data_IF_140173695205
#
_entry.id   IF_140173695205
#
_cell.length_a   1.000
_cell.length_b   1.000
_cell.length_c   1.000
_cell.angle_alpha   90.00
_cell.angle_beta   90.00
_cell.angle_gamma   90.00
#
_symmetry.space_group_name_H-M   'P 1'
#
loop_
_entity.id
_entity.type
_entity.pdbx_description
1 polymer ?
#
# COMPACT_ATOMS: atom_id res chain seq x y z
N UNK A 1 20.93 22.85 15.35
CA UNK A 1 19.71 22.94 16.04
C UNK A 1 18.73 22.42 16.71
N UNK A 2 18.13 22.51 17.72
CA UNK A 2 16.95 21.04 17.90
C UNK A 2 16.10 21.93 18.48
N UNK A 3 14.73 21.17 17.16
CA UNK A 3 13.56 21.89 17.89
C UNK A 3 12.50 21.00 18.21
N UNK A 4 11.96 21.00 18.96
CA UNK A 4 10.68 20.28 19.55
C UNK A 4 9.61 20.46 18.38
N UNK A 5 8.52 19.60 17.44
CA UNK A 5 7.67 19.53 16.95
C UNK A 5 6.68 19.23 17.24
N UNK A 6 5.29 19.33 16.58
CA UNK A 6 4.46 18.44 16.66
C UNK A 6 3.27 19.03 15.35
N UNK A 7 1.81 17.95 15.43
CA UNK A 7 1.61 18.34 14.10
C UNK A 7 -0.09 17.67 14.62
N UNK A 8 -1.08 17.77 14.24
CA UNK A 8 -2.59 17.53 14.61
C UNK A 8 -2.83 15.83 13.74
N UNK A 9 -3.44 15.44 14.27
CA UNK A 9 -3.56 13.59 13.35
C UNK A 9 -4.17 14.09 11.76
N UNK A 10 -4.27 13.15 10.89
CA UNK A 10 -4.94 13.31 10.19
C UNK A 10 -6.26 12.24 10.18
N UNK A 11 -7.63 12.56 9.92
CA UNK A 11 -8.66 11.80 10.13
C UNK A 11 -9.11 10.71 8.95
N UNK A 12 -8.09 10.53 7.99
CA UNK A 12 -8.52 9.78 7.26
C UNK A 12 -9.14 8.60 7.93
N UNK A 13 -10.46 7.43 7.11
CA UNK A 13 -11.64 6.84 7.68
C UNK A 13 -10.83 5.29 7.94
N UNK A 14 -9.68 5.04 7.49
CA UNK A 14 -8.94 4.09 7.32
C UNK A 14 -8.16 3.77 8.78
N UNK A 15 -8.15 5.30 9.61
CA UNK A 15 -7.18 5.43 10.84
C UNK A 15 -7.56 4.59 12.07
N UNK A 16 -6.80 3.87 12.93
CA UNK A 16 -7.63 4.14 13.94
C UNK A 16 -7.64 4.96 14.62
N UNK A 17 -8.81 4.61 15.85
CA UNK A 17 -9.25 5.58 16.67
C UNK A 17 -8.48 5.71 18.57
N UNK A 18 -7.59 4.30 18.06
CA UNK A 18 -7.12 3.97 19.76
C UNK A 18 -5.56 4.18 19.40
N UNK A 19 -4.90 3.15 18.36
CA UNK A 19 -3.51 2.96 18.45
C UNK A 19 -2.12 4.05 18.50
N UNK A 20 -2.42 5.04 17.98
CA UNK A 20 -2.00 6.43 18.56
C UNK A 20 -2.54 6.87 20.05
N UNK A 21 -3.58 7.49 20.56
CA UNK A 21 -3.99 7.37 21.94
C UNK A 21 -3.27 6.61 22.70
N UNK A 22 -3.11 5.23 22.44
CA UNK A 22 -2.71 4.61 23.37
C UNK A 22 -1.38 4.37 23.62
N UNK A 23 -0.76 4.75 22.58
CA UNK A 23 1.12 4.42 22.31
C UNK A 23 1.13 5.97 23.25
N UNK A 24 1.39 6.44 23.20
CA UNK A 24 1.33 8.27 23.49
C UNK A 24 0.59 8.25 25.00
N UNK A 25 -0.25 7.56 25.85
CA UNK A 25 -1.02 7.64 26.70
C UNK A 25 -1.71 9.09 26.71
N UNK A 26 -2.70 9.19 25.76
CA UNK A 26 -3.68 10.12 25.50
C UNK A 26 -5.01 9.74 25.15
N UNK A 27 -5.63 10.69 26.19
CA UNK A 27 -7.30 10.03 25.54
C UNK A 27 -7.92 9.88 24.30
N UNK A 28 -8.32 8.84 23.89
CA UNK A 28 -9.11 8.62 22.47
C UNK A 28 -10.31 9.74 22.17
N UNK A 29 -10.59 10.18 21.56
CA UNK A 29 -11.09 11.17 20.74
C UNK A 29 -12.62 10.43 20.39
N UNK A 30 -12.28 9.14 20.08
CA UNK A 30 -13.39 8.13 19.04
C UNK A 30 -13.39 8.95 17.76
N UNK A 31 -12.44 9.48 17.48
CA UNK A 31 -12.41 10.24 15.83
C UNK A 31 -10.98 9.26 15.08
N UNK A 32 -11.00 8.88 14.02
CA UNK A 32 -9.90 8.21 13.47
C UNK A 32 -8.34 9.15 13.48
N UNK A 33 -7.17 8.60 13.90
CA UNK A 33 -6.11 9.32 14.10
C UNK A 33 -5.28 8.17 13.09
N UNK A 34 -5.23 8.83 12.03
CA UNK A 34 -4.60 7.41 10.72
C UNK A 34 -3.50 7.82 10.55
N UNK A 35 -2.84 9.19 10.69
CA UNK A 35 -1.44 9.76 10.50
C UNK A 35 -1.25 11.20 11.42
N UNK A 36 0.05 11.24 11.95
CA UNK A 36 0.88 12.74 12.50
C UNK A 36 1.99 12.52 11.70
N UNK A 37 1.65 13.67 11.29
CA UNK A 37 3.01 14.19 9.87
C UNK A 37 3.97 14.93 10.51
N UNK A 38 5.64 14.53 10.54
CA UNK A 38 6.59 15.39 10.97
C UNK A 38 7.53 15.84 9.63
N UNK A 39 7.39 16.79 9.26
CA UNK A 39 8.03 17.37 8.06
C UNK A 39 7.50 18.77 7.69
N UNK A 40 8.09 19.07 6.63
CA UNK A 40 7.55 20.85 5.74
C UNK A 40 6.63 20.20 4.95
N UNK A 41 6.22 19.15 4.53
CA UNK A 41 5.25 18.71 3.26
C UNK A 41 3.63 19.95 3.98
N UNK A 42 3.35 20.29 2.51
CA UNK A 42 2.35 21.52 1.92
C UNK A 42 1.14 20.99 2.82
N UNK A 43 0.87 19.76 2.46
CA UNK A 43 -0.63 19.12 2.91
C UNK A 43 -0.89 19.71 4.58
N UNK A 44 0.57 19.26 5.20
CA UNK A 44 0.53 18.86 7.20
C UNK A 44 1.94 19.45 7.64
N UNK A 45 1.91 20.96 7.13
CA UNK A 45 3.36 21.35 8.00
C UNK A 45 3.74 20.93 9.36
N UNK A 46 4.88 20.32 9.47
CA UNK A 46 4.94 20.47 11.34
C UNK A 46 4.97 21.94 12.02
N UNK A 47 4.68 21.87 13.26
CA UNK A 47 4.73 23.30 14.03
C UNK A 47 5.88 23.05 14.85
N UNK A 48 6.35 23.98 15.56
CA UNK A 48 7.22 24.22 16.40
C UNK A 48 6.19 24.46 18.21
N UNK A 49 6.60 23.40 18.53
CA UNK A 49 5.95 23.37 20.03
C UNK A 49 6.05 24.75 20.97
N UNK A 50 7.31 25.07 20.69
CA UNK A 50 7.38 27.04 21.22
C UNK A 50 7.19 27.85 19.91
N UNK A 51 5.55 28.04 19.98
CA UNK A 51 5.72 29.65 19.09
C UNK A 51 4.51 29.27 18.05
N UNK A 52 4.56 28.27 17.81
CA UNK A 52 2.91 27.82 16.75
C UNK A 52 3.76 28.19 15.39
N UNK A 53 4.45 28.62 15.31
CA UNK A 53 5.04 28.54 14.14
C UNK A 53 5.33 27.01 12.93
N UNK A 54 5.33 27.13 11.68
CA UNK A 54 5.21 25.94 10.80
C UNK A 54 7.20 25.95 10.66
N UNK A 55 7.29 24.46 10.81
CA UNK A 55 8.38 24.38 10.46
C UNK A 55 8.99 24.49 9.21
N UNK A 56 8.05 24.29 7.98
CA UNK A 56 8.55 25.20 7.05
C UNK A 56 9.41 26.75 6.93
N UNK A 57 8.74 27.57 7.85
CA UNK A 57 8.40 28.81 8.22
C UNK A 57 9.77 29.22 8.69
N UNK A 58 10.59 28.37 10.14
CA UNK A 58 11.72 28.40 10.55
C UNK A 58 12.59 28.05 9.86
N UNK A 59 12.58 27.08 8.86
CA UNK A 59 13.83 26.44 7.77
C UNK A 59 13.74 27.45 6.80
N UNK A 60 13.22 28.82 6.59
CA UNK A 60 13.24 29.94 5.75
C UNK A 60 12.82 29.59 4.43
N UNK A 61 11.81 28.67 3.91
CA UNK A 61 10.68 27.96 3.42
C UNK A 61 11.77 26.80 2.62
N UNK A 62 12.36 25.94 3.50
CA UNK A 62 13.05 25.19 2.59
C UNK A 62 12.35 23.62 3.24
N UNK A 63 12.06 23.43 2.15
CA UNK A 63 11.57 21.88 1.99
C UNK A 63 12.20 20.35 2.26
N UNK A 64 11.78 19.01 3.19
CA UNK A 64 12.71 18.37 3.28
C UNK A 64 12.80 17.56 2.27
N UNK A 65 13.71 16.83 2.27
CA UNK A 65 13.88 15.70 1.71
C UNK A 65 13.18 14.13 1.65
N UNK A 66 12.10 14.41 2.85
CA UNK A 66 11.50 13.52 3.13
C UNK A 66 10.59 14.16 4.14
N UNK A 67 9.85 13.07 4.44
CA UNK A 67 8.47 13.04 5.27
C UNK A 67 8.58 12.01 6.32
N UNK A 68 8.33 12.08 7.57
CA UNK A 68 8.17 10.71 8.53
C UNK A 68 6.69 11.16 9.58
N UNK A 69 5.96 9.85 9.70
CA UNK A 69 4.71 9.68 9.58
C UNK A 69 4.80 8.89 11.06
N UNK A 70 3.60 9.02 12.32
CA UNK A 70 3.15 8.18 12.91
C UNK A 70 2.07 7.19 12.11
N UNK A 71 1.96 6.32 11.49
CA UNK A 71 1.10 5.87 10.71
C UNK A 71 0.40 4.49 11.88
N UNK A 72 -1.20 4.52 11.57
CA UNK A 72 -1.96 3.56 12.50
C UNK A 72 -3.45 3.27 11.82
N UNK A 73 -2.95 1.99 11.22
CA UNK A 73 -4.09 1.25 10.17
C UNK A 73 -4.55 0.40 11.36
N UNK A 74 -6.10 0.45 10.67
CA UNK A 74 -7.41 -0.06 11.95
C UNK A 74 -7.71 -0.73 10.40
N UNK A 75 -7.89 -0.34 8.86
CA UNK A 75 -8.70 -1.03 8.02
C UNK A 75 -7.56 -0.87 6.86
N UNK A 76 -7.71 -1.80 5.93
CA UNK A 76 -6.34 -1.95 5.18
C UNK A 76 -6.33 -0.57 3.93
N UNK A 77 -5.40 -0.13 3.87
CA UNK A 77 -5.31 1.02 2.36
C UNK A 77 -5.09 -0.18 1.62
N UNK A 78 -5.09 1.41 0.22
CA UNK A 78 -5.29 0.73 -1.28
C UNK A 78 -3.75 0.15 -1.49
N UNK A 79 -3.85 -1.38 -2.03
CA UNK A 79 -2.86 -1.74 -2.87
C UNK A 79 -2.18 -0.56 -3.53
N UNK A 80 -1.22 -0.39 -3.53
CA UNK A 80 -0.06 1.13 -4.25
C UNK A 80 1.41 0.27 -5.23
N UNK A 81 1.83 0.99 -5.79
CA UNK A 81 3.06 1.36 -6.20
C UNK A 81 2.96 2.89 -6.22
N UNK A 82 4.86 2.77 -6.07
CA UNK A 82 5.42 4.06 -6.49
C UNK A 82 6.57 4.59 -7.93
N UNK A 83 6.47 5.31 -8.46
CA UNK A 83 7.59 5.44 -9.62
C UNK A 83 8.89 5.64 -8.90
N UNK A 84 9.91 5.23 -9.89
CA UNK A 84 11.41 5.73 -9.44
C UNK A 84 11.66 6.83 -10.43
N UNK A 85 12.64 7.44 -10.25
CA UNK A 85 12.93 9.52 -10.39
C UNK A 85 12.73 9.14 -12.30
N UNK A 86 12.97 8.31 -12.88
CA UNK A 86 12.76 8.48 -14.30
C UNK A 86 11.42 8.50 -14.50
N UNK A 87 10.84 7.35 -14.21
CA UNK A 87 9.73 7.23 -14.55
C UNK A 87 8.78 8.34 -13.78
N UNK A 88 8.55 9.31 -12.49
CA UNK A 88 8.01 10.16 -12.15
C UNK A 88 8.06 11.57 -13.03
N UNK A 89 9.75 11.87 -12.95
CA UNK A 89 9.88 12.93 -13.91
C UNK A 89 9.20 12.88 -15.14
N UNK A 90 9.09 11.62 -15.97
CA UNK A 90 8.44 11.16 -17.48
C UNK A 90 6.92 11.61 -17.13
N UNK A 91 5.83 10.74 -16.63
CA UNK A 91 4.82 10.74 -15.66
C UNK A 91 4.44 11.98 -15.64
N UNK A 92 5.13 12.90 -14.73
CA UNK A 92 4.63 14.55 -14.43
C UNK A 92 4.53 15.54 -15.53
N UNK A 93 5.43 14.75 -16.49
CA UNK A 93 6.01 16.32 -17.50
C UNK A 93 4.34 15.64 -18.40
N UNK A 94 4.61 14.63 -19.14
CA UNK A 94 3.28 13.71 -19.78
C UNK A 94 1.80 14.04 -19.10
N UNK A 95 1.39 14.36 -18.25
CA UNK A 95 0.55 14.52 -17.22
C UNK A 95 -0.29 16.23 -17.46
N UNK A 96 1.06 16.67 -17.49
CA UNK A 96 1.35 17.87 -17.48
C UNK A 96 1.02 18.71 -19.21
N UNK A 97 1.75 17.89 -20.01
CA UNK A 97 1.76 18.38 -21.76
C UNK A 97 -0.06 17.89 -21.95
N UNK A 98 -0.75 16.61 -21.16
CA UNK A 98 -1.97 16.35 -21.44
C UNK A 98 -3.33 17.09 -21.02
N UNK A 99 -2.30 18.34 -20.30
CA UNK A 99 -3.64 19.30 -19.26
C UNK A 99 -3.94 18.74 -17.99
N UNK A 100 -3.96 17.69 -17.85
CA UNK A 100 -4.64 17.11 -16.63
C UNK A 100 -4.02 17.79 -15.15
N UNK A 101 -5.32 18.41 -14.53
CA UNK A 101 -5.18 19.19 -13.50
C UNK A 101 -4.27 18.65 -12.29
N UNK A 102 -3.53 19.09 -11.25
CA UNK A 102 -2.31 18.33 -10.55
C UNK A 102 -3.88 18.08 -9.52
N UNK A 103 -5.02 18.81 -9.29
CA UNK A 103 -5.80 17.97 -8.37
C UNK A 103 -6.62 17.31 -8.74
N UNK A 104 -6.61 16.65 -10.26
CA UNK A 104 -7.76 15.91 -10.80
C UNK A 104 -7.61 14.27 -10.31
N UNK A 105 -8.90 14.03 -10.35
CA UNK A 105 -9.37 12.78 -9.66
C UNK A 105 -8.68 11.13 -10.19
N UNK A 106 -8.15 11.59 -11.45
CA UNK A 106 -7.28 10.50 -12.27
C UNK A 106 -5.62 11.12 -12.49
N UNK A 107 -5.46 11.87 -11.73
CA UNK A 107 -3.82 12.52 -12.19
C UNK A 107 -3.59 11.47 -11.30
N UNK A 108 -2.35 10.68 -11.63
CA UNK A 108 -1.31 9.98 -11.28
C UNK A 108 0.19 10.56 -10.57
N UNK A 109 0.33 11.56 -11.53
CA UNK A 109 1.50 11.87 -10.75
C UNK A 109 1.40 13.42 -10.73
N UNK A 110 1.74 13.89 -9.08
CA UNK A 110 1.49 15.27 -8.05
C UNK A 110 2.49 15.80 -8.21
N UNK A 111 4.15 15.28 -8.82
CA UNK A 111 5.44 15.61 -8.48
C UNK A 111 6.53 15.06 -9.70
N UNK A 112 7.29 15.48 -9.52
CA UNK A 112 8.32 14.80 -10.86
C UNK A 112 9.53 14.30 -9.45
N UNK A 113 9.28 13.33 -8.53
CA UNK A 113 9.74 12.83 -7.46
C UNK A 113 9.63 11.33 -7.10
N UNK A 114 10.81 10.40 -6.94
CA UNK A 114 10.08 9.39 -7.17
C UNK A 114 9.82 9.38 -5.28
N UNK A 115 9.37 8.02 -4.82
CA UNK A 115 8.90 7.77 -3.57
C UNK A 115 8.79 6.30 -2.89
N UNK A 116 10.47 6.17 -2.57
CA UNK A 116 10.65 5.14 -1.77
C UNK A 116 10.28 5.42 -0.39
N UNK A 117 9.32 4.31 0.80
CA UNK A 117 9.39 3.78 1.72
C UNK A 117 9.77 3.47 2.51
N UNK A 118 9.61 3.43 4.01
CA UNK A 118 10.27 2.79 5.03
C UNK A 118 8.98 2.78 5.90
N UNK A 119 8.21 1.10 6.44
CA UNK A 119 7.66 1.66 7.60
C UNK A 119 8.36 0.53 8.88
N UNK A 120 8.35 1.46 10.08
CA UNK A 120 9.22 0.51 11.64
C UNK A 120 8.05 0.22 12.19
N UNK A 121 7.75 -1.04 12.36
CA UNK A 121 6.17 -1.80 13.27
C UNK A 121 6.85 -1.17 14.62
N UNK A 122 5.95 -0.50 15.29
CA UNK A 122 5.52 -0.19 16.89
C UNK A 122 5.18 -0.86 17.76
N UNK A 123 3.74 -1.67 16.94
CA UNK A 123 3.23 -2.58 17.68
C UNK A 123 3.29 -3.61 16.49
N UNK A 124 2.70 -5.26 16.99
CA UNK A 124 2.69 -5.61 15.42
C UNK A 124 1.88 -5.04 14.21
N UNK A 125 2.58 -5.19 13.13
CA UNK A 125 2.02 -4.65 12.04
C UNK A 125 1.90 -5.49 10.64
N UNK A 126 0.45 -5.94 10.12
CA UNK A 126 0.25 -6.14 8.94
C UNK A 126 0.74 -5.29 7.86
N UNK A 127 1.38 -6.19 6.48
CA UNK A 127 1.26 -5.32 5.69
C UNK A 127 1.41 -6.56 4.10
N UNK A 128 1.27 -5.99 3.01
CA UNK A 128 1.98 -7.02 1.99
C UNK A 128 2.64 -5.99 0.97
N UNK A 129 3.54 -7.08 0.38
CA UNK A 129 5.29 -6.53 -0.21
C UNK A 129 5.22 -7.60 -1.42
N UNK A 130 5.54 -7.16 -2.26
CA UNK A 130 6.17 -7.30 -3.70
C UNK A 130 4.84 -8.51 -3.84
N UNK A 131 5.66 -9.04 -4.89
CA UNK A 131 4.69 -10.43 -5.45
C UNK A 131 5.66 -11.55 -4.85
N UNK A 132 4.63 -13.13 -4.51
CA UNK A 132 4.98 -14.11 -4.18
C UNK A 132 5.89 -14.85 -5.39
N UNK A 133 6.75 -15.69 -4.67
CA UNK A 133 7.83 -16.90 -6.21
C UNK A 133 6.45 -17.27 -6.89
N UNK A 134 7.03 -17.62 -8.56
CA UNK A 134 5.63 -18.20 -9.37
C UNK A 134 5.80 -19.35 -8.55
N UNK A 135 6.27 -20.71 -8.01
CA UNK A 135 5.88 -21.42 -7.56
C UNK A 135 4.45 -21.18 -6.67
N UNK A 136 4.74 -19.97 -5.76
CA UNK A 136 3.52 -19.96 -4.62
C UNK A 136 2.34 -19.44 -5.68
N UNK A 137 2.51 -18.73 -6.83
CA UNK A 137 1.19 -18.01 -7.16
C UNK A 137 0.83 -19.30 -8.03
N UNK A 138 1.35 -20.37 -8.88
CA UNK A 138 0.63 -21.35 -9.53
C UNK A 138 0.01 -22.30 -8.25
N UNK A 139 0.41 -22.97 -7.34
CA UNK A 139 0.35 -23.61 -6.13
C UNK A 139 -1.61 -22.66 -5.73
N UNK A 140 -1.27 -21.48 -5.69
CA UNK A 140 -2.56 -20.82 -5.05
C UNK A 140 -3.37 -20.83 -6.05
N UNK A 141 -3.28 -20.78 -7.21
CA UNK A 141 -4.00 -20.62 -8.46
C UNK A 141 -4.58 -22.38 -8.67
N UNK A 142 -4.26 -22.97 -8.58
CA UNK A 142 -4.23 -24.56 -8.36
C UNK A 142 -5.31 -25.19 -7.20
N UNK A 143 -4.86 -24.05 -6.02
CA UNK A 143 -5.82 -24.50 -4.86
C UNK A 143 -7.45 -23.91 -5.26
N UNK A 144 -7.33 -23.00 -5.97
CA UNK A 144 -8.45 -22.37 -6.07
C UNK A 144 -9.74 -23.35 -6.85
N UNK A 145 -9.50 -24.31 -7.14
CA UNK A 145 -9.75 -25.51 -7.68
C UNK A 145 -10.11 -26.61 -7.00
N UNK A 146 -9.39 -26.60 -5.64
CA UNK A 146 -9.28 -28.02 -4.78
C UNK A 146 -10.64 -28.30 -4.52
N UNK A 147 -11.79 -27.80 -4.28
CA UNK A 147 -12.96 -27.67 -3.92
C UNK A 147 -13.72 -28.78 -4.63
N UNK A 148 -14.35 -29.35 -4.30
CA UNK A 148 -15.32 -30.51 -4.51
C UNK A 148 -16.13 -29.95 -5.90
N UNK A 149 -16.75 -28.68 -4.93
CA UNK A 149 -18.36 -27.92 -5.41
C UNK A 149 -17.62 -26.38 -6.65
N UNK A 150 -16.56 -26.69 -7.37
CA UNK A 150 -16.10 -25.12 -7.63
C UNK A 150 -16.82 -25.08 -8.72
N UNK A 151 -17.49 -23.77 -8.69
CA UNK A 151 -18.56 -23.30 -9.90
C UNK A 151 -17.85 -23.40 -11.08
N UNK A 152 -18.32 -23.76 -12.26
CA UNK A 152 -18.02 -23.35 -14.02
C UNK A 152 -17.48 -22.17 -13.91
N UNK A 153 -17.76 -21.14 -13.37
CA UNK A 153 -17.85 -19.57 -13.64
C UNK A 153 -15.95 -19.55 -12.78
N UNK A 154 -16.21 -19.84 -11.77
CA UNK A 154 -14.53 -19.65 -11.06
C UNK A 154 -13.43 -20.76 -11.93
N UNK A 155 -13.96 -22.09 -12.05
CA UNK A 155 -13.19 -22.96 -12.75
C UNK A 155 -13.08 -22.24 -14.42
N UNK A 156 -13.59 -21.42 -14.91
CA UNK A 156 -12.97 -20.77 -16.12
C UNK A 156 -12.35 -20.00 -15.76
N UNK A 157 -12.27 -18.95 -15.08
CA UNK A 157 -11.31 -17.81 -14.83
C UNK A 157 -10.03 -18.60 -14.30
N UNK A 158 -9.67 -19.17 -13.58
CA UNK A 158 -8.94 -19.63 -13.09
C UNK A 158 -8.12 -20.59 -13.90
N UNK A 159 -8.27 -21.34 -14.76
CA UNK A 159 -8.42 -21.88 -15.92
C UNK A 159 -7.09 -21.55 -16.61
N UNK A 160 -8.42 -19.98 -17.17
CA UNK A 160 -7.50 -18.67 -18.29
C UNK A 160 -6.39 -17.83 -17.26
N UNK A 161 -6.34 -18.01 -16.44
CA UNK A 161 -5.62 -17.36 -15.75
C UNK A 161 -4.24 -18.10 -15.21
N UNK A 162 -3.89 -19.60 -15.25
CA UNK A 162 -3.13 -20.18 -14.96
C UNK A 162 -2.40 -20.57 -16.71
N UNK A 163 -3.45 -20.24 -17.68
CA UNK A 163 -2.79 -20.22 -19.00
C UNK A 163 -2.01 -19.00 -19.38
N UNK A 164 -2.39 -17.93 -18.96
CA UNK A 164 -2.00 -16.57 -18.45
C UNK A 164 -0.27 -16.77 -17.86
N UNK A 165 -0.69 -17.09 -16.71
CA UNK A 165 0.50 -17.23 -15.90
C UNK A 165 1.61 -18.19 -16.42
N UNK A 166 1.47 -19.61 -17.03
CA UNK A 166 2.29 -20.07 -18.04
C UNK A 166 2.74 -19.63 -18.75
N UNK A 167 2.61 -18.28 -19.77
CA UNK A 167 3.39 -18.33 -20.52
C UNK A 167 4.26 -17.02 -20.46
N UNK A 168 4.82 -16.38 -21.44
CA UNK A 168 5.83 -15.26 -21.01
C UNK A 168 5.12 -14.02 -21.04
N UNK A 169 5.78 -13.37 -19.40
CA UNK A 169 5.46 -12.19 -18.59
C UNK A 169 3.96 -12.54 -17.93
N UNK A 170 4.13 -13.63 -17.57
CA UNK A 170 2.94 -14.31 -17.26
C UNK A 170 2.24 -13.96 -16.36
N UNK A 171 2.78 -13.19 -14.88
CA UNK A 171 2.96 -12.47 -13.11
C UNK A 171 2.19 -11.36 -14.28
N UNK A 172 3.03 -10.47 -15.44
CA UNK A 172 2.67 -9.28 -15.67
C UNK A 172 0.82 -9.35 -16.53
N UNK A 173 0.57 -10.24 -17.01
CA UNK A 173 -0.72 -10.63 -18.25
C UNK A 173 -1.66 -10.83 -16.75
N UNK A 174 -1.27 -12.35 -15.81
CA UNK A 174 -2.28 -12.01 -15.03
C UNK A 174 -2.70 -11.10 -14.32
N UNK A 175 -1.77 -10.51 -13.33
CA UNK A 175 -2.38 -8.88 -13.45
C UNK A 175 -2.82 -7.72 -13.79
N UNK A 176 -2.73 -7.76 -14.93
CA UNK A 176 -3.17 -7.33 -15.88
C UNK A 176 -5.12 -7.45 -16.03
N UNK A 177 -4.78 -8.39 -16.37
CA UNK A 177 -6.43 -9.50 -16.78
C UNK A 177 -7.30 -9.12 -15.47
N UNK A 178 -6.76 -9.47 -14.02
CA UNK A 178 -7.53 -9.09 -12.85
C UNK A 178 -8.00 -7.94 -12.66
N UNK A 179 -6.95 -6.88 -12.93
CA UNK A 179 -7.38 -5.37 -12.76
C UNK A 179 -8.20 -5.03 -13.77
N UNK A 180 -7.80 -5.54 -15.26
CA UNK A 180 -8.81 -5.46 -15.98
C UNK A 180 -10.29 -5.85 -15.54
N UNK A 181 -10.91 -6.62 -14.71
CA UNK A 181 -12.09 -7.42 -14.73
C UNK A 181 -12.82 -6.95 -13.47
N UNK A 182 -12.34 -5.67 -13.07
CA UNK A 182 -13.19 -4.62 -11.40
C UNK A 182 -14.66 -4.30 -12.17
N UNK A 183 -15.07 -4.90 -11.43
CA UNK A 183 -16.90 -4.76 -12.05
C UNK A 183 -17.25 -6.02 -11.88
N UNK A 184 -16.32 -7.03 -12.44
CA UNK A 184 -16.70 -8.25 -12.70
C UNK A 184 -16.18 -9.80 -12.00
N UNK A 185 -15.72 -9.51 -11.05
CA UNK A 185 -15.29 -10.08 -9.66
C UNK A 185 -15.94 -10.76 -8.63
N UNK A 186 -17.34 -9.91 -8.60
CA UNK A 186 -18.35 -10.42 -7.61
C UNK A 186 -18.21 -12.06 -7.29
N UNK A 187 -18.68 -12.56 -8.22
CA UNK A 187 -18.73 -14.25 -7.89
C UNK A 187 -17.42 -14.77 -7.51
N UNK A 188 -16.70 -14.75 -8.32
CA UNK A 188 -14.91 -15.63 -7.71
C UNK A 188 -14.68 -15.02 -6.30
N UNK A 189 -14.73 -13.68 -5.87
CA UNK A 189 -14.39 -13.38 -4.69
C UNK A 189 -15.50 -13.77 -3.76
N UNK A 190 -16.61 -13.78 -3.71
CA UNK A 190 -17.32 -14.37 -3.28
C UNK A 190 -17.31 -15.78 -3.01
N UNK A 191 -16.92 -16.59 -3.85
CA UNK A 191 -16.70 -18.30 -3.59
C UNK A 191 -15.19 -18.26 -2.87
N UNK A 192 -14.50 -17.27 -3.15
CA UNK A 192 -13.11 -17.53 -2.43
C UNK A 192 -13.14 -16.97 -0.92
N UNK A 193 -14.08 -16.36 -0.62
CA UNK A 193 -14.46 -16.03 1.02
C UNK A 193 -14.98 -17.38 1.28
N UNK A 194 -15.76 -17.85 0.71
CA UNK A 194 -16.66 -19.64 1.00
C UNK A 194 -15.47 -20.44 1.21
N UNK A 195 -14.56 -20.89 0.58
CA UNK A 195 -13.31 -21.35 0.64
C UNK A 195 -12.42 -21.20 1.46
N UNK A 196 -12.60 -19.90 2.30
CA UNK A 196 -11.44 -19.69 3.65
C UNK A 196 -11.98 -20.21 4.56
N UNK A 197 -13.29 -21.06 4.67
CA UNK A 197 -13.75 -21.90 5.43
C UNK A 197 -13.05 -22.89 5.37
N UNK A 198 -12.47 -23.79 4.44
CA UNK A 198 -11.67 -25.11 4.12
C UNK A 198 -9.93 -24.73 4.11
N UNK A 199 -10.06 -23.37 3.73
CA UNK A 199 -8.29 -23.67 3.69
C UNK A 199 -7.80 -21.93 4.39
N UNK A 200 -6.87 -22.07 5.59
CA UNK A 200 -6.84 -20.54 5.63
C UNK A 200 -5.89 -19.51 4.84
N UNK A 201 -5.33 -19.81 3.78
CA UNK A 201 -4.56 -19.35 2.22
C UNK A 201 -5.63 -18.58 2.29
N UNK A 202 -6.96 -18.39 2.23
CA UNK A 202 -8.23 -17.85 1.49
C UNK A 202 -8.86 -16.66 2.32
N UNK A 203 -7.98 -16.68 3.89
CA UNK A 203 -8.94 -15.79 5.19
C UNK A 203 -8.65 -14.38 4.56
N UNK A 204 -7.38 -13.74 4.11
CA UNK A 204 -7.13 -12.68 3.95
C UNK A 204 -7.73 -12.41 2.67
N UNK A 205 -8.33 -12.73 1.55
CA UNK A 205 -9.50 -12.59 0.61
C UNK A 205 -10.67 -12.33 1.32
N UNK A 206 -11.14 -13.55 2.04
CA UNK A 206 -12.18 -13.20 2.70
C UNK A 206 -12.47 -11.95 3.78
N UNK A 207 -11.59 -11.53 4.13
CA UNK A 207 -11.89 -10.05 5.12
C UNK A 207 -11.36 -9.20 4.54
N UNK A 208 -10.60 -9.27 2.99
CA UNK A 208 -10.61 -7.94 2.45
C UNK A 208 -12.13 -7.89 1.24
N UNK A 209 -12.73 -9.07 1.47
CA UNK A 209 -13.92 -9.29 0.30
C UNK A 209 -15.49 -8.67 1.23
N UNK A 210 -14.92 -8.41 2.72
CA UNK A 210 -15.93 -7.64 3.77
C UNK A 210 -16.02 -6.50 3.35
N UNK A 211 -14.78 -6.08 2.95
CA UNK A 211 -14.69 -4.88 2.99
C UNK A 211 -14.50 -4.18 1.27
N UNK A 212 -14.30 -4.49 0.75
CA UNK A 212 -14.27 -4.32 -0.69
C UNK A 212 -14.63 -5.32 -1.60
N UNK A 213 -15.97 -5.21 -1.91
CA UNK A 213 -16.49 -6.64 -2.87
C UNK A 213 -16.27 -6.77 -3.63
N UNK A 214 -15.68 -7.87 -4.47
CA UNK A 214 -15.94 -8.23 -6.15
C UNK A 214 -14.31 -6.86 -6.56
N UNK A 215 -13.75 -6.03 -5.45
CA UNK A 215 -12.50 -5.40 -5.96
C UNK A 215 -11.24 -6.55 -6.55
N UNK A 216 -10.58 -6.13 -7.88
CA UNK A 216 -9.54 -7.37 -7.89
C UNK A 216 -8.39 -6.96 -6.93
N UNK A 217 -8.31 -6.48 -6.33
CA UNK A 217 -7.14 -6.25 -5.36
C UNK A 217 -7.44 -7.33 -3.85
N UNK A 218 -8.73 -8.00 -3.96
CA UNK A 218 -9.17 -8.82 -3.28
C UNK A 218 -8.23 -10.27 -3.42
N UNK A 219 -7.71 -10.62 -5.23
CA UNK A 219 -7.38 -11.33 -5.48
C UNK A 219 -5.54 -11.03 -5.71
N UNK A 220 -5.25 -9.54 -6.13
CA UNK A 220 -3.94 -9.66 -6.03
C UNK A 220 -3.65 -9.69 -4.80
N UNK A 221 -4.08 -9.33 -3.60
CA UNK A 221 -3.34 -9.39 -2.16
C UNK A 221 -3.31 -10.71 -2.29
N UNK A 222 -3.56 -12.03 -2.89
CA UNK A 222 -3.45 -13.18 -2.68
C UNK A 222 -1.87 -13.34 -3.61
N UNK A 223 -1.46 -12.72 -4.23
CA UNK A 223 -0.28 -12.72 -5.31
C UNK A 223 0.93 -12.44 -4.87
N UNK A 224 0.73 -11.34 -3.36
CA UNK A 224 1.21 -10.63 -2.65
C UNK A 224 1.95 -11.53 -1.61
N UNK A 225 3.36 -11.34 -1.08
CA UNK A 225 3.81 -11.50 0.51
C UNK A 225 3.08 -11.10 1.05
N UNK A 226 2.42 -12.06 2.19
CA UNK A 226 1.86 -11.49 3.17
C UNK A 226 2.74 -11.74 4.62
N UNK A 227 2.90 -10.32 5.41
CA UNK A 227 4.35 -10.42 5.74
C UNK A 227 3.38 -9.40 7.26
N UNK A 228 3.97 -10.19 8.12
CA UNK A 228 3.81 -9.16 9.75
C UNK A 228 5.04 -9.10 9.78
N UNK A 229 5.38 -7.58 10.84
CA UNK A 229 6.32 -7.38 11.48
C UNK A 229 6.07 -7.73 13.08
N UNK A 230 6.80 -7.55 13.30
CA UNK A 230 7.01 -7.51 15.08
C UNK A 230 7.58 -6.15 15.12
N UNK A 231 7.19 -5.37 16.79
CA UNK A 231 7.52 -4.44 17.03
C UNK A 231 9.38 -4.03 17.09
N UNK A 232 9.44 -2.87 16.25
CA UNK A 232 11.13 -3.26 15.91
C UNK A 232 12.02 -3.51 15.13
N UNK A 233 10.97 -4.46 13.93
CA UNK A 233 11.26 -4.98 12.71
C UNK A 233 10.87 -3.99 11.49
N UNK A 234 11.41 -3.57 10.29
CA UNK A 234 11.21 -2.92 9.12
C UNK A 234 11.08 -3.12 8.36
N UNK A 235 10.17 -2.97 6.93
CA UNK A 235 10.10 -3.31 5.79
C UNK A 235 10.43 -1.71 4.99
N UNK A 236 11.44 -2.17 3.73
CA UNK A 236 11.89 -1.24 3.16
C UNK A 236 10.98 -1.48 1.74
N UNK A 237 10.47 -0.30 1.11
CA UNK A 237 9.69 -0.52 -0.42
C UNK A 237 10.24 0.29 -1.32
N UNK A 238 10.97 -0.02 -1.88
CA UNK A 238 11.83 0.17 -3.30
C UNK A 238 10.79 0.86 -4.27
N UNK A 239 11.14 2.04 -5.36
CA UNK A 239 10.43 1.95 -6.17
C UNK A 239 10.01 0.57 -7.33
N UNK A 240 8.75 0.48 -7.64
CA UNK A 240 8.19 -0.56 -8.68
C UNK A 240 7.64 -1.39 -7.57
N UNK A 241 8.26 -1.47 -6.22
CA UNK A 241 7.18 -2.68 -5.26
C UNK A 241 5.76 -2.41 -5.04
N UNK A 242 5.59 -3.37 -5.60
CA UNK A 242 3.74 -3.24 -4.97
C UNK A 242 3.35 -3.60 -3.67
N UNK A 243 2.81 -3.15 -2.83
CA UNK A 243 2.55 -3.19 -1.60
C UNK A 243 1.59 -2.51 -1.03
N UNK A 244 0.65 -2.76 0.59
CA UNK A 244 0.05 -2.34 1.14
C UNK A 244 0.01 -2.42 2.52
N UNK A 245 -0.41 -1.51 3.46
CA UNK A 245 -0.38 -1.47 4.78
C UNK A 245 -1.84 -2.07 5.37
N UNK A 246 -2.32 -3.07 6.07
CA UNK A 246 -3.64 -3.85 6.53
C UNK A 246 -3.93 -3.05 7.69
N UNK A 247 -2.94 -3.25 8.65
CA UNK A 247 -3.21 -2.92 10.18
C UNK A 247 -1.67 -2.85 11.03
N UNK A 248 -2.28 -2.01 12.15
CA UNK A 248 -0.82 -1.89 13.00
C UNK A 248 -0.25 -0.38 12.95
N UNK A 249 0.41 -0.29 13.80
CA UNK A 249 1.03 1.08 14.20
C UNK A 249 2.66 1.42 14.22
N UNK A 250 3.01 1.94 13.07
CA UNK A 250 3.95 1.86 12.50
C UNK A 250 4.84 3.91 12.14
N UNK A 251 6.19 3.74 12.43
CA UNK A 251 6.83 5.06 11.98
C UNK A 251 6.96 4.69 10.08
N UNK A 252 6.60 5.65 9.27
CA UNK A 252 6.83 5.31 8.22
C UNK A 252 7.62 6.74 8.17
N UNK A 253 8.90 6.05 6.73
CA UNK A 253 9.60 7.43 6.66
C UNK A 253 9.88 7.38 4.99
N UNK A 254 9.59 8.25 4.31
CA UNK A 254 8.97 8.42 2.65
C UNK A 254 9.77 9.62 2.02
N UNK A 255 10.37 9.45 0.87
CA UNK A 255 10.99 10.71 0.10
C UNK A 255 9.95 11.68 -0.04
N UNK A 256 10.10 13.06 0.35
CA UNK A 256 8.84 13.66 0.20
C UNK A 256 7.97 13.62 -1.51
N UNK A 257 7.32 12.93 -1.79
CA UNK A 257 6.94 12.91 -2.77
C UNK A 257 5.12 12.44 -2.83
N UNK A 258 4.16 13.17 -3.62
CA UNK A 258 2.66 12.71 -3.18
C UNK A 258 2.15 11.41 -4.28
N UNK A 259 3.04 11.07 -5.30
CA UNK A 259 3.12 10.01 -6.32
C UNK A 259 2.24 8.70 -5.93
N UNK A 260 1.67 8.35 -6.13
CA UNK A 260 1.15 7.28 -5.97
C UNK A 260 -0.30 6.12 -7.12
N UNK A 261 0.61 5.16 -7.70
CA UNK A 261 -0.64 4.63 -8.55
C UNK A 261 -1.09 3.15 -7.54
N UNK A 262 -2.30 3.07 -7.52
CA UNK A 262 -3.40 2.13 -7.04
C UNK A 262 -3.48 1.06 -7.74
N UNK A 263 -3.64 0.04 -7.05
CA UNK A 263 -3.55 -1.68 -7.79
C UNK A 263 -5.01 -1.92 -7.42
N UNK A 264 -5.83 -1.54 -6.10
CA UNK A 264 -6.69 -2.42 -5.97
C UNK A 264 -7.06 -1.83 -4.64
N UNK A 265 -8.02 -2.50 -3.54
CA UNK A 265 -8.62 -1.97 -2.35
C UNK A 265 -8.63 -0.67 -2.21
N UNK A 266 -9.25 -0.54 -3.64
CA UNK A 266 -9.88 1.34 -3.31
C UNK A 266 -11.19 1.31 -4.49
N UNK A 267 -11.97 2.52 -4.09
CA UNK A 267 -12.81 3.11 -5.11
C UNK A 267 -12.63 4.09 -6.12
N UNK A 268 -11.23 4.85 -5.77
CA UNK A 268 -10.56 5.58 -6.48
C UNK A 268 -10.07 5.09 -7.97
N UNK A 269 -9.53 5.85 -8.40
CA UNK A 269 -9.37 5.52 -10.43
C UNK A 269 -8.20 4.46 -9.65
N UNK A 270 -7.93 3.63 -11.14
CA UNK A 270 -6.44 2.51 -11.41
C UNK A 270 -6.74 2.87 -12.58
N UNK A 271 -5.07 3.05 -12.80
CA UNK A 271 -4.58 3.14 -14.19
C UNK A 271 -3.63 2.12 -14.64
N UNK A 272 -4.77 1.16 -15.21
CA UNK A 272 -3.73 -0.21 -15.46
C UNK A 272 -2.70 -0.37 -16.03
N UNK A 273 -2.44 0.67 -17.16
CA UNK A 273 -2.04 0.58 -18.26
C UNK A 273 -0.23 1.56 -17.35
N UNK A 274 -0.60 2.58 -16.75
CA UNK A 274 0.07 3.40 -15.69
C UNK A 274 1.03 2.09 -14.62
N UNK A 275 0.04 1.62 -14.21
CA UNK A 275 0.71 0.20 -13.42
C UNK A 275 1.46 -0.67 -14.11
N UNK A 276 1.28 -1.35 -15.01
CA UNK A 276 2.22 -2.20 -15.72
C UNK A 276 3.74 -1.42 -16.10
N UNK A 277 3.71 0.09 -16.39
CA UNK A 277 4.79 0.55 -16.66
C UNK A 277 5.60 0.93 -15.60
N UNK A 278 5.17 1.18 -14.56
CA UNK A 278 5.98 0.96 -13.41
C UNK A 278 6.20 -0.16 -11.92
N UNK A 279 5.43 -1.31 -12.20
CA UNK A 279 5.18 -2.31 -11.30
C UNK A 279 6.81 -2.94 -12.26
N UNK A 280 7.08 -4.37 -10.93
CA UNK A 280 8.56 -4.56 -11.08
C UNK A 280 7.67 -5.94 -10.88
N UNK A 281 7.64 -6.71 -12.28
CA UNK A 281 6.85 -7.71 -12.11
C UNK A 281 7.61 -9.23 -12.09
N UNK A 282 8.45 -8.81 -10.99
CA UNK A 282 9.26 -10.38 -10.36
C UNK A 282 8.76 -10.48 -9.16
N UNK A 283 9.46 -11.94 -8.73
CA UNK A 283 9.30 -12.25 -7.47
C UNK A 283 9.79 -11.29 -6.33
N UNK A 284 9.33 -10.96 -5.33
CA UNK A 284 10.43 -10.61 -4.23
C UNK A 284 10.53 -11.36 -3.00
N UNK A 285 11.51 -11.46 -2.93
CA UNK A 285 12.20 -11.78 -0.98
C UNK A 285 12.09 -10.69 -0.44
N UNK A 286 11.58 -11.27 0.61
CA UNK A 286 10.79 -9.88 1.97
C UNK A 286 12.60 -9.98 2.71
N UNK A 287 13.20 -8.88 2.92
CA UNK A 287 13.89 -8.55 3.72
C UNK A 287 13.69 -7.78 4.59
N UNK A 288 13.32 -8.29 5.68
CA UNK A 288 13.46 -7.13 6.87
C UNK A 288 14.71 -6.29 7.44
N UNK A 289 14.43 -5.18 7.55
CA UNK A 289 15.78 -4.48 7.64
C UNK A 289 15.92 -4.77 9.21
N UNK A 290 17.32 -5.15 9.84
CA UNK A 290 17.21 -5.06 11.05
C UNK A 290 17.54 -3.92 12.07
N UNK A 291 17.08 -3.25 12.62
CA UNK A 291 17.94 -2.12 13.61
C UNK A 291 19.41 -2.66 14.41
N UNK A 292 19.59 -1.67 14.45
CA UNK A 292 21.12 -1.59 15.35
C UNK A 292 20.97 -1.20 16.68
N UNK A 293 21.02 -1.40 17.69
CA UNK A 293 21.60 -0.86 18.79
C UNK A 293 22.38 -0.03 19.05
N UNK A 294 22.33 1.34 18.51
CA UNK A 294 23.32 2.49 18.73
C UNK A 294 23.51 2.26 19.89
N UNK A 295 25.01 2.22 20.77
CA UNK A 295 25.54 2.12 21.61
C UNK A 295 25.34 3.31 22.12
N UNK A 296 24.71 3.51 23.69
CA UNK A 296 24.65 4.69 24.29
C UNK A 296 25.97 5.77 24.17
N UNK A 297 25.59 6.57 23.62
CA UNK A 297 26.93 7.81 23.23
C UNK A 297 26.51 8.78 24.18
#
# INVERSE_FOLDING_TARGET
MLFKITNSARDYAWGSTTLIPDYFGVPATGRPMAEIWFGTHDGSPARLVDGNQSLTAELGGKQLPFLLKILAADSPLSIQAHPNSAQAAEGFARENAAGIGIHAADRNYKDDRHKPEMIVALTEFEALCGFKSEKQIRNLLESMLDPTDVSAGLTTIVNHWLDLFNGPDGLQKLFVDITNRRGNLDGVTAELTQQANLSAQFELAARLNILYPGDPGVIIALLMNHVWLEPGEALFLPAGNIHAYLSGLGVEVMAASDNVLRGGLTPKHIDVAELERVLTFAPTEVELVKTRDLAQG
#
